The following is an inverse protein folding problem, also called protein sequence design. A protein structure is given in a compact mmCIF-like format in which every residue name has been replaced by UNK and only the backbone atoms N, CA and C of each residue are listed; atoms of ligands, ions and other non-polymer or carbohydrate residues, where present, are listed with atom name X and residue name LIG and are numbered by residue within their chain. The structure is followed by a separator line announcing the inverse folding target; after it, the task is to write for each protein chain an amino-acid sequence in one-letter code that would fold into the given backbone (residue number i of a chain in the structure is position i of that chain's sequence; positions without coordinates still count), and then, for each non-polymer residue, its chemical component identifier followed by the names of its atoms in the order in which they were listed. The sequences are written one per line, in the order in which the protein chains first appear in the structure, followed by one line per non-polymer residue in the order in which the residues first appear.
data_IF_928850227990
#
_entry.id   IF_928850227990
#
_cell.length_a   1.000
_cell.length_b   1.000
_cell.length_c   1.000
_cell.angle_alpha   90.00
_cell.angle_beta   90.00
_cell.angle_gamma   90.00
#
_symmetry.space_group_name_H-M   'P 1'
#
loop_
_entity.id
_entity.type
_entity.pdbx_description
1 polymer ?
#
# COMPACT_ATOMS: atom_id res chain seq x y z
N UNK A 1 -19.24 -17.06 0.00
CA UNK A 1 -18.15 -17.90 0.64
C UNK A 1 -16.97 -17.85 0.03
N UNK A 2 -16.71 -18.24 -1.16
CA UNK A 2 -15.56 -18.22 -1.93
C UNK A 2 -15.42 -16.92 -2.69
N UNK A 3 -16.48 -16.68 -3.08
CA UNK A 3 -16.40 -15.11 -3.69
C UNK A 3 -15.95 -13.97 -2.52
N UNK A 4 -16.33 -13.66 -1.34
CA UNK A 4 -15.97 -12.81 -0.33
C UNK A 4 -14.16 -13.18 0.19
N UNK A 5 -13.97 -14.41 0.24
CA UNK A 5 -12.80 -14.92 0.21
C UNK A 5 -11.35 -13.80 -0.71
N UNK A 6 -12.24 -13.93 -1.89
CA UNK A 6 -11.30 -13.01 -3.15
C UNK A 6 -11.48 -11.12 -3.32
N UNK A 7 -12.59 -11.39 -2.76
CA UNK A 7 -13.06 -9.99 -2.39
C UNK A 7 -12.21 -8.47 -1.61
N UNK A 8 -12.25 -9.24 -0.59
CA UNK A 8 -11.48 -8.58 1.03
C UNK A 8 -9.89 -8.75 0.33
N UNK A 9 -9.04 -9.35 0.23
CA UNK A 9 -7.80 -9.31 -0.23
C UNK A 9 -7.79 -8.38 -1.67
N UNK A 10 -8.47 -8.53 -2.86
CA UNK A 10 -8.59 -7.38 -3.56
C UNK A 10 -8.51 -5.88 -2.92
N UNK A 11 -9.91 -5.83 -1.89
CA UNK A 11 -10.47 -4.70 -1.72
C UNK A 11 -9.03 -4.02 -0.99
N UNK A 12 -8.36 -4.92 -0.16
CA UNK A 12 -7.33 -4.23 0.71
C UNK A 12 -5.69 -3.67 0.23
N UNK A 13 -5.83 -4.82 -1.09
CA UNK A 13 -4.73 -4.27 -2.04
C UNK A 13 -4.67 -2.56 -2.47
N UNK A 14 -6.15 -2.85 -3.07
CA UNK A 14 -6.75 -1.32 -3.94
C UNK A 14 -6.33 -0.39 -2.93
N UNK A 15 -6.64 -1.04 -2.21
CA UNK A 15 -7.50 0.56 -1.17
C UNK A 15 -6.16 1.61 -0.61
N UNK A 16 -4.90 0.99 -0.66
CA UNK A 16 -3.84 1.97 -0.80
C UNK A 16 -3.52 2.37 -1.55
N UNK A 17 -3.29 1.88 -3.03
CA UNK A 17 -2.83 2.33 -4.57
C UNK A 17 -4.39 3.68 -4.49
N UNK A 18 -5.52 3.66 -4.68
CA UNK A 18 -6.29 4.68 -4.32
C UNK A 18 -6.18 5.58 -3.55
N UNK A 19 -5.51 5.66 -2.37
CA UNK A 19 -5.45 6.62 -1.56
C UNK A 19 -4.07 7.28 -2.06
N UNK A 20 -2.99 6.26 -2.31
CA UNK A 20 -1.70 6.96 -2.62
C UNK A 20 -2.02 7.87 -4.14
N UNK A 21 -2.97 7.73 -5.34
CA UNK A 21 -2.90 8.23 -6.30
C UNK A 21 -3.50 9.38 -6.06
N UNK A 22 -4.90 9.79 -5.11
CA UNK A 22 -5.45 10.99 -4.49
C UNK A 22 -4.37 11.91 -3.71
N UNK A 23 -3.85 11.24 -2.84
CA UNK A 23 -1.96 12.00 -2.83
C UNK A 23 -1.30 12.38 -3.37
N UNK A 24 -1.29 11.44 -4.27
CA UNK A 24 -0.05 12.11 -5.77
C UNK A 24 -0.70 13.60 -6.34
N UNK A 25 -1.73 12.63 -6.92
CA UNK A 25 -2.52 13.92 -7.49
C UNK A 25 -2.65 15.41 -6.54
N UNK A 26 -2.82 15.84 -5.32
CA UNK A 26 -2.76 16.51 -4.54
C UNK A 26 -1.99 17.15 -4.23
N UNK A 27 -0.52 16.35 -4.15
CA UNK A 27 0.89 16.78 -4.10
C UNK A 27 1.35 17.56 -5.30
N UNK A 28 0.74 17.21 -6.42
CA UNK A 28 1.28 18.31 -7.84
C UNK A 28 0.60 19.31 -7.55
N UNK A 29 -0.96 19.78 -7.00
CA UNK A 29 -1.36 21.01 -6.98
C UNK A 29 -0.53 21.50 -5.77
N UNK A 30 -0.21 21.30 -4.91
CA UNK A 30 0.72 21.93 -3.97
C UNK A 30 1.89 22.11 -4.46
N UNK A 31 2.45 21.54 -5.24
CA UNK A 31 4.14 21.73 -5.54
C UNK A 31 3.80 22.64 -6.84
N UNK A 32 2.62 23.08 -7.38
CA UNK A 32 2.64 23.64 -8.63
C UNK A 32 3.22 23.26 -9.71
N UNK A 33 2.84 21.65 -9.94
CA UNK A 33 3.64 21.28 -11.15
C UNK A 33 2.46 21.09 -12.23
N UNK A 34 2.58 21.23 -13.72
CA UNK A 34 2.08 21.19 -14.90
C UNK A 34 2.05 20.36 -15.17
N UNK A 35 0.79 20.05 -15.36
CA UNK A 35 -0.02 18.50 -16.15
C UNK A 35 0.77 18.89 -17.39
N UNK A 36 1.87 17.78 -17.94
CA UNK A 36 1.89 17.25 -18.75
C UNK A 36 1.74 15.61 -18.91
N UNK A 37 2.60 15.00 -20.45
CA UNK A 37 2.57 13.84 -21.01
C UNK A 37 3.33 13.08 -19.67
N UNK A 38 4.48 13.44 -19.14
CA UNK A 38 5.28 12.69 -18.68
C UNK A 38 4.68 12.66 -16.86
N UNK A 39 3.97 13.38 -16.30
CA UNK A 39 3.35 13.37 -15.28
C UNK A 39 2.16 12.74 -15.37
N UNK A 40 1.33 13.02 -16.49
CA UNK A 40 0.32 11.98 -16.19
C UNK A 40 0.60 10.66 -16.14
N UNK A 41 1.57 10.10 -17.08
CA UNK A 41 2.38 8.97 -16.87
C UNK A 41 2.74 8.51 -15.81
N UNK A 42 2.95 9.41 -14.44
CA UNK A 42 2.98 8.75 -12.99
C UNK A 42 2.20 8.55 -12.67
N UNK A 43 0.48 8.59 -12.88
CA UNK A 43 -0.28 8.35 -12.29
C UNK A 43 -0.39 6.50 -12.74
N UNK A 44 -0.29 6.04 -13.80
CA UNK A 44 0.23 4.44 -14.27
C UNK A 44 1.34 3.94 -13.48
N UNK A 45 2.14 4.29 -13.58
CA UNK A 45 3.53 4.74 -12.17
C UNK A 45 2.67 4.30 -11.13
N UNK A 46 2.22 4.67 -10.22
CA UNK A 46 1.38 4.87 -9.14
C UNK A 46 0.78 3.93 -8.89
N UNK A 47 -0.23 3.25 -9.67
CA UNK A 47 -0.58 2.41 -9.94
C UNK A 47 0.16 1.26 -9.72
N UNK A 48 1.42 1.31 -10.69
CA UNK A 48 2.07 0.02 -10.51
C UNK A 48 2.77 -0.46 -9.47
N UNK A 49 3.70 0.56 -9.24
CA UNK A 49 4.28 0.34 -7.75
C UNK A 49 3.38 -0.12 -6.44
N UNK A 50 2.53 0.98 -6.62
CA UNK A 50 1.41 0.65 -5.37
C UNK A 50 1.06 -0.74 -5.26
N UNK A 51 0.25 -1.08 -6.12
CA UNK A 51 0.40 -2.77 -6.29
C UNK A 51 1.61 -3.66 -5.85
N UNK A 52 2.42 -3.19 -6.42
CA UNK A 52 3.89 -4.23 -6.34
C UNK A 52 3.50 -4.36 -4.54
N UNK A 53 4.07 -3.23 -3.55
CA UNK A 53 3.78 -2.70 -2.07
C UNK A 53 3.08 -3.95 -1.78
N UNK A 54 2.07 -3.31 -2.28
CA UNK A 54 0.46 -3.66 -1.40
C UNK A 54 0.76 -5.37 -1.39
N UNK A 55 0.92 -6.24 -2.54
CA UNK A 55 0.72 -7.36 -2.76
C UNK A 55 1.69 -8.12 -1.75
N UNK A 56 2.97 -7.62 -2.30
CA UNK A 56 4.04 -8.25 -1.37
C UNK A 56 3.75 -8.40 0.14
N UNK A 57 3.51 -7.30 0.75
CA UNK A 57 3.51 -6.93 2.43
C UNK A 57 2.12 -7.69 2.70
N UNK A 58 0.93 -7.71 1.64
CA UNK A 58 -0.35 -8.99 2.09
C UNK A 58 0.26 -10.36 1.91
N UNK A 59 0.78 -10.91 0.90
CA UNK A 59 1.18 -12.12 0.91
C UNK A 59 2.21 -12.70 2.07
N UNK A 60 3.19 -11.52 2.45
CA UNK A 60 3.66 -11.69 3.61
C UNK A 60 3.45 -11.98 5.34
N UNK A 61 2.17 -11.24 5.36
CA UNK A 61 1.38 -10.58 6.26
C UNK A 61 0.69 -12.18 6.43
N UNK A 62 -0.24 -12.78 5.38
CA UNK A 62 -0.74 -13.94 5.04
C UNK A 62 -0.38 -15.10 5.79
N UNK A 63 1.30 -15.24 5.09
CA UNK A 63 1.91 -16.25 4.84
C UNK A 63 2.46 -16.55 7.14
N UNK A 64 2.53 -14.64 7.28
CA UNK A 64 2.86 -15.21 9.21
C UNK A 64 1.63 -15.21 9.95
N UNK A 65 0.82 -15.44 9.33
CA UNK A 65 -0.50 -15.32 10.39
C UNK A 65 -1.10 -16.82 10.31
N UNK A 66 -0.70 -17.64 9.31
CA UNK A 66 -0.91 -18.93 9.06
C UNK A 66 0.24 -19.72 9.75
N UNK A 67 1.32 -19.23 10.33
CA UNK A 67 2.26 -19.73 11.03
C UNK A 67 2.63 -19.29 12.19
N UNK A 68 1.99 -18.12 13.11
CA UNK A 68 1.72 -18.04 14.29
C UNK A 68 0.23 -17.73 14.83
N UNK A 69 0.10 -18.07 16.23
CA UNK A 69 -1.58 -17.87 16.87
C UNK A 69 -1.83 -16.40 17.10
N UNK A 70 -0.34 -15.56 17.49
CA UNK A 70 -0.53 -14.41 17.81
C UNK A 70 -0.42 -13.47 16.82
N UNK A 71 -1.72 -12.55 16.55
CA UNK A 71 -1.45 -11.51 15.21
C UNK A 71 -0.61 -10.55 14.96
N UNK A 72 -0.11 -9.92 16.02
CA UNK A 72 1.05 -9.49 16.92
C UNK A 72 2.35 -9.78 16.04
N UNK A 73 2.44 -11.02 16.72
CA UNK A 73 3.74 -11.13 16.36
C UNK A 73 4.12 -11.46 14.74
N UNK A 74 3.20 -12.11 14.19
CA UNK A 74 2.81 -12.18 12.56
C UNK A 74 2.93 -10.88 12.04
N UNK A 75 1.98 -9.51 12.74
CA UNK A 75 2.52 -8.98 11.99
C UNK A 75 3.44 -8.07 12.14
N UNK A 76 4.85 -7.77 13.10
CA UNK A 76 5.85 -8.04 13.52
C UNK A 76 6.52 -8.48 12.81
N UNK A 77 6.74 -9.37 12.44
CA UNK A 77 7.40 -10.50 11.36
C UNK A 77 7.34 -10.63 10.15
N UNK A 78 6.23 -9.77 9.77
CA UNK A 78 6.23 -9.35 8.56
C UNK A 78 6.69 -8.59 8.00
N UNK A 79 6.62 -7.12 9.18
CA UNK A 79 7.26 -5.59 8.82
C UNK A 79 8.95 -6.01 9.21
N UNK A 80 9.07 -6.53 10.12
CA UNK A 80 10.84 -6.95 10.12
C UNK A 80 11.80 -7.25 9.02
N UNK A 81 10.65 -7.96 8.28
CA UNK A 81 11.34 -8.74 7.44
C UNK A 81 11.38 -8.15 5.95
N UNK A 82 9.74 -8.44 5.21
CA UNK A 82 9.44 -7.86 3.90
C UNK A 82 9.30 -5.84 3.98
N UNK A 83 8.50 -5.45 5.26
CA UNK A 83 8.53 -4.12 5.29
C UNK A 83 10.05 -3.94 5.11
N UNK A 84 11.33 -4.01 5.96
CA UNK A 84 12.28 -3.50 5.75
C UNK A 84 12.87 -3.63 4.45
N UNK A 85 12.94 -4.81 3.49
CA UNK A 85 13.21 -4.84 1.98
C UNK A 85 12.31 -4.32 0.92
N UNK A 86 11.05 -3.83 1.36
CA UNK A 86 10.36 -2.92 0.81
C UNK A 86 10.98 -1.24 0.94
N UNK A 87 11.54 -1.08 1.82
CA UNK A 87 11.54 0.21 2.37
C UNK A 87 13.02 0.52 1.71
N UNK A 88 14.34 -0.34 1.25
CA UNK A 88 15.41 -0.52 1.14
C UNK A 88 14.98 -0.19 -0.53
N UNK A 89 14.22 -0.83 -1.38
CA UNK A 89 13.70 -0.84 -2.81
C UNK A 89 13.05 0.06 -2.43
N UNK A 90 12.39 0.89 -2.31
CA UNK A 90 12.09 2.37 -2.34
C UNK A 90 13.02 3.05 -2.58
N UNK A 91 13.56 3.41 -1.30
CA UNK A 91 14.77 4.33 -1.06
C UNK A 91 15.35 4.09 -2.49
N UNK A 92 15.98 3.11 -2.60
CA UNK A 92 16.84 3.07 -4.29
C UNK A 92 15.95 3.58 -5.17
N UNK A 93 14.78 3.08 -5.08
CA UNK A 93 14.37 3.45 -6.63
C UNK A 93 13.92 4.95 -6.44
N UNK A 94 13.33 5.99 -5.30
CA UNK A 94 13.32 7.13 -4.95
C UNK A 94 14.98 7.88 -5.66
N UNK A 95 15.74 7.55 -4.95
CA UNK A 95 17.06 7.92 -5.41
C UNK A 95 17.71 8.01 -6.64
N UNK A 96 16.97 6.91 -7.13
CA UNK A 96 17.18 6.75 -8.56
C UNK A 96 16.37 8.08 -9.44
N UNK A 97 14.94 8.17 -9.06
CA UNK A 97 14.28 9.47 -9.72
C UNK A 97 14.86 10.59 -9.23
N UNK A 98 15.24 10.92 -7.92
CA UNK A 98 15.62 11.98 -7.62
C UNK A 98 17.15 12.65 -7.90
N UNK A 99 17.66 11.87 -8.87
CA UNK A 99 18.73 12.44 -10.09
C UNK A 99 18.24 12.73 -11.40
N UNK A 100 16.95 12.83 -11.42
CA UNK A 100 16.19 13.52 -12.20
C UNK A 100 16.45 14.76 -12.09
N UNK A 101 16.62 15.41 -10.88
CA UNK A 101 16.26 16.78 -10.71
C UNK A 101 17.50 17.42 -11.23
N UNK A 102 18.52 16.62 -11.38
CA UNK A 102 20.03 17.61 -11.71
C UNK A 102 19.63 17.44 -13.66
N UNK A 103 18.48 16.99 -14.31
CA UNK A 103 18.20 17.25 -15.32
C UNK A 103 18.42 18.88 -15.64
N UNK A 104 18.47 18.92 -17.05
CA UNK A 104 18.60 20.72 -17.39
C UNK A 104 17.33 20.67 -18.09
N UNK A 105 16.34 19.82 -18.06
CA UNK A 105 14.86 19.95 -19.03
C UNK A 105 13.93 20.03 -17.61
N UNK A 106 13.15 20.76 -17.22
CA UNK A 106 12.21 21.30 -16.26
C UNK A 106 10.58 19.82 -16.45
N UNK A 107 11.11 19.66 -17.40
CA UNK A 107 9.82 18.82 -17.33
C UNK A 107 10.22 17.49 -17.12
N UNK A 108 11.55 16.87 -16.77
CA UNK A 108 12.34 15.75 -16.41
C UNK A 108 12.20 16.15 -14.95
N UNK A 109 12.60 16.70 -14.78
CA UNK A 109 12.63 17.59 -13.22
C UNK A 109 11.41 17.08 -12.42
N UNK A 110 10.66 17.57 -13.07
CA UNK A 110 9.23 17.50 -12.10
C UNK A 110 8.41 16.14 -12.57
N UNK A 111 9.19 15.27 -13.44
CA UNK A 111 9.13 13.46 -13.59
C UNK A 111 9.56 13.12 -12.47
N UNK A 112 10.58 13.45 -12.00
CA UNK A 112 11.78 12.60 -11.59
C UNK A 112 11.11 13.19 -9.56
N UNK A 113 11.06 14.54 -9.67
CA UNK A 113 10.04 14.74 -7.97
C UNK A 113 9.02 14.26 -7.78
N UNK A 114 7.96 13.82 -9.13
CA UNK A 114 6.71 12.88 -8.32
C UNK A 114 6.32 11.82 -8.36
N UNK A 115 7.84 11.31 -9.53
CA UNK A 115 7.69 9.63 -8.83
C UNK A 115 8.54 9.15 -7.80
N UNK A 116 9.43 9.92 -7.43
CA UNK A 116 9.80 9.92 -6.03
C UNK A 116 8.36 9.63 -4.69
N UNK A 117 7.91 11.22 -4.77
CA UNK A 117 7.15 11.44 -4.08
C UNK A 117 6.13 9.96 -4.20
N UNK A 118 5.81 9.28 -5.39
CA UNK A 118 4.92 8.45 -5.59
C UNK A 118 5.40 7.31 -4.71
N UNK A 119 6.54 6.81 -5.17
CA UNK A 119 6.78 5.87 -4.90
C UNK A 119 7.09 5.95 -2.53
N UNK A 120 7.31 7.26 -2.47
CA UNK A 120 7.09 7.23 -0.78
C UNK A 120 6.08 6.80 -0.47
N UNK A 121 4.65 7.76 -0.92
CA UNK A 121 3.38 7.29 -0.84
C UNK A 121 2.99 5.77 -0.42
N UNK A 122 3.13 5.45 -1.65
CA UNK A 122 2.67 4.14 -1.79
C UNK A 122 3.56 3.42 -1.10
N UNK A 123 4.66 3.19 -0.40
CA UNK A 123 5.81 2.18 0.81
C UNK A 123 4.81 3.06 2.06
N UNK A 124 4.77 4.12 2.56
CA UNK A 124 4.05 4.84 3.36
C UNK A 124 2.65 3.82 4.05
N UNK A 125 1.95 3.74 2.74
CA UNK A 125 0.33 3.60 2.60
C UNK A 125 0.32 1.64 2.76
N UNK A 126 1.02 1.19 1.90
CA UNK A 126 1.55 -0.31 1.96
C UNK A 126 2.26 -0.57 3.55
N UNK A 127 3.25 -0.35 3.91
CA UNK A 127 3.35 -0.59 5.32
C UNK A 127 2.53 -0.17 6.69
N UNK A 128 1.71 1.45 6.82
CA UNK A 128 0.74 1.71 7.61
C UNK A 128 -0.52 0.68 7.41
N UNK A 129 -0.92 1.67 6.40
CA UNK A 129 -2.47 1.05 5.91
C UNK A 129 -3.00 -0.23 6.29
N UNK A 130 -1.94 -1.07 5.42
CA UNK A 130 -2.51 -2.78 4.84
C UNK A 130 -2.46 -3.24 6.41
N UNK A 131 -1.29 -3.01 7.22
CA UNK A 131 -1.67 -3.85 8.13
C UNK A 131 -2.76 -3.74 9.44
N UNK A 132 -3.09 -2.52 9.07
CA UNK A 132 -4.60 -2.10 10.03
C UNK A 132 -5.33 -2.23 9.60
N UNK A 133 -5.88 -2.55 8.14
CA UNK A 133 -7.09 -2.68 7.19
C UNK A 133 -7.05 -4.44 7.74
N UNK A 134 -5.75 -5.25 7.95
CA UNK A 134 -6.34 -6.91 8.38
C UNK A 134 -6.18 -7.18 9.36
N UNK A 135 -5.93 -5.73 10.36
CA UNK A 135 -6.00 -6.30 11.80
C UNK A 135 -7.89 -5.85 12.14
N UNK A 136 -8.30 -4.66 11.86
CA UNK A 136 -9.55 -4.02 11.13
C UNK A 136 -10.77 -5.21 10.94
N UNK A 137 -10.42 -6.27 9.66
CA UNK A 137 -10.65 -6.73 9.36
C UNK A 137 -11.07 -8.55 10.27
N UNK A 138 -10.08 -8.27 10.63
CA UNK A 138 -9.96 -9.61 11.68
C UNK A 138 -10.92 -9.75 12.62
N UNK A 139 -10.87 -8.30 13.15
CA UNK A 139 -12.01 -8.10 14.48
C UNK A 139 -13.27 -7.94 13.96
N UNK A 140 -13.67 -7.39 12.65
CA UNK A 140 -15.12 -7.67 12.49
C UNK A 140 -15.43 -9.04 12.12
N UNK A 141 -14.64 -10.08 12.04
CA UNK A 141 -14.79 -11.26 11.80
C UNK A 141 -14.99 -12.14 12.96
N UNK A 142 -14.24 -11.65 14.03
CA UNK A 142 -14.73 -12.52 15.21
C UNK A 142 -16.01 -11.71 15.76
N UNK A 143 -16.32 -10.77 15.81
CA UNK A 143 -17.54 -9.87 16.88
C UNK A 143 -18.43 -10.40 15.38
N UNK A 144 -18.79 -10.77 14.49
CA UNK A 144 -19.71 -11.47 13.40
C UNK A 144 -20.21 -13.30 13.83
N UNK A 145 -19.01 -13.61 14.30
CA UNK A 145 -18.98 -14.78 14.82
C UNK A 145 -19.78 -14.96 15.95
N UNK A 146 -19.53 -14.22 17.05
CA UNK A 146 -19.92 -14.01 18.54
C UNK A 146 -21.45 -13.72 18.59
N UNK A 147 -21.94 -12.72 17.45
CA UNK A 147 -23.21 -12.75 17.51
C UNK A 147 -24.22 -13.64 16.90
N UNK A 148 -23.50 -14.26 15.71
CA UNK A 148 -23.90 -15.45 15.49
C UNK A 148 -24.59 -16.76 16.30
N UNK A 149 -23.20 -16.73 17.05
CA UNK A 149 -23.32 -17.96 18.40
C UNK A 149 -24.52 -17.75 19.38
N UNK A 150 -24.52 -16.20 19.99
CA UNK A 150 -25.41 -16.15 20.58
C UNK A 150 -27.04 -15.82 20.21
N UNK A 151 -27.28 -15.78 19.33
CA UNK A 151 -28.60 -16.05 18.00
C UNK A 151 -28.69 -17.53 17.94
N UNK A 152 -27.93 -18.63 18.21
CA UNK A 152 -27.88 -19.62 17.74
C UNK A 152 -28.41 -20.27 19.20
N UNK A 153 -28.06 -20.11 20.58
CA UNK A 153 -27.85 -20.34 21.75
C UNK A 153 -29.59 -19.27 22.14
N UNK A 154 -30.18 -18.51 21.66
CA UNK A 154 -30.95 -18.03 22.07
C UNK A 154 -32.34 -18.28 21.30
N UNK A 155 -32.47 -19.30 20.18
CA UNK A 155 -33.53 -20.38 19.38
C UNK A 155 -33.41 -21.64 20.12
#
# INVERSE_FOLDING_TARGET
FVLTRRVVPAVAVLLPVAIASLWVAGSMIVLGLKWNVLTVMVTALTIGIGIDYSIHMWRRIEVELSRRDNHWDALRAALSTTGVALIMSALTTAFGFLVLLFSPMPVIQDFGLITAVTVFFSLLLALLLLPVLIELLARNQEEVVEVNEDLVLEA
#
